data_IF_848412832048
#
_entry.id   IF_848412832048
#
_cell.length_a   1.000
_cell.length_b   1.000
_cell.length_c   1.000
_cell.angle_alpha   90.00
_cell.angle_beta   90.00
_cell.angle_gamma   90.00
#
_symmetry.space_group_name_H-M   'P 1'
#
loop_
_entity.id
_entity.type
_entity.pdbx_description
1 polymer ?
#
# COMPACT_ATOMS: atom_id res chain seq x y z
N UNK A 1 -40.57 -42.70 8.62
CA UNK A 1 -41.75 -42.33 9.36
C UNK A 1 -42.02 -40.52 8.50
N UNK A 2 -42.16 -40.11 7.90
CA UNK A 2 -43.47 -39.18 7.89
C UNK A 2 -43.60 -37.98 9.22
N UNK A 3 -43.67 -37.23 9.12
CA UNK A 3 -44.62 -36.21 7.63
C UNK A 3 -44.53 -34.43 7.80
N UNK A 4 -44.20 -33.81 6.28
CA UNK A 4 -44.50 -32.52 6.95
C UNK A 4 -45.80 -32.12 6.30
N UNK A 5 -46.35 -30.86 7.65
CA UNK A 5 -46.97 -29.94 7.54
C UNK A 5 -46.66 -28.74 8.39
N UNK A 6 -46.92 -27.33 7.74
CA UNK A 6 -47.52 -27.20 6.37
C UNK A 6 -48.83 -26.63 6.60
N UNK A 7 -49.29 -25.21 6.88
CA UNK A 7 -51.12 -24.36 6.48
C UNK A 7 -52.49 -24.30 7.04
N UNK A 8 -53.16 -23.75 7.54
CA UNK A 8 -54.12 -23.11 6.86
C UNK A 8 -55.15 -21.89 7.77
N UNK A 9 -55.79 -20.94 7.07
CA UNK A 9 -56.07 -20.16 7.86
C UNK A 9 -57.37 -20.19 7.78
N UNK A 10 -58.60 -19.33 9.04
CA UNK A 10 -59.60 -18.94 8.78
C UNK A 10 -60.17 -18.76 10.73
N UNK A 11 -59.90 -17.31 10.54
CA UNK A 11 -61.19 -16.67 10.00
C UNK A 11 -62.33 -16.29 10.77
N UNK A 12 -62.70 -15.79 12.29
CA UNK A 12 -63.73 -15.56 12.70
C UNK A 12 -63.80 -14.14 12.90
N UNK A 13 -65.39 -13.50 12.22
CA UNK A 13 -65.98 -12.39 12.00
C UNK A 13 -66.76 -12.17 13.23
N UNK A 14 -66.88 -11.45 13.91
CA UNK A 14 -67.54 -10.44 14.94
C UNK A 14 -67.58 -9.23 15.00
N UNK A 15 -68.55 -8.66 14.47
CA UNK A 15 -68.90 -6.83 14.05
C UNK A 15 -69.25 -6.55 15.56
N UNK A 16 -69.37 -5.95 16.01
CA UNK A 16 -70.43 -4.31 16.67
C UNK A 16 -69.72 -3.52 16.86
N UNK A 17 -70.55 -1.75 15.95
CA UNK A 17 -70.82 -0.97 16.25
C UNK A 17 -69.83 -0.13 17.79
N UNK A 18 -69.65 1.09 17.50
CA UNK A 18 -69.52 2.12 18.46
C UNK A 18 -68.80 3.17 17.97
N UNK A 19 -69.50 4.02 18.28
CA UNK A 19 -69.07 5.71 18.39
C UNK A 19 -67.49 5.95 17.50
N UNK A 20 -68.49 7.22 16.52
CA UNK A 20 -67.39 8.22 16.30
C UNK A 20 -66.79 9.56 17.31
N UNK A 21 -65.89 9.31 17.98
CA UNK A 21 -65.46 10.58 18.76
C UNK A 21 -64.21 11.07 17.86
N UNK A 22 -64.52 12.58 17.40
CA UNK A 22 -64.24 13.62 16.86
C UNK A 22 -63.46 14.47 18.16
N UNK A 23 -61.52 14.13 18.13
CA UNK A 23 -61.14 14.87 19.10
C UNK A 23 -60.00 15.32 18.06
N UNK A 24 -60.78 16.98 18.37
CA UNK A 24 -59.79 17.95 17.72
C UNK A 24 -58.63 18.22 18.63
N UNK A 25 -57.78 18.03 17.62
CA UNK A 25 -56.49 18.06 18.39
C UNK A 25 -55.83 19.84 18.36
N UNK A 26 -55.74 20.59 18.88
CA UNK A 26 -55.64 22.04 19.09
C UNK A 26 -53.84 22.09 18.56
N UNK A 27 -53.64 23.03 17.43
CA UNK A 27 -52.24 22.92 17.05
C UNK A 27 -51.49 23.93 18.33
N UNK A 28 -50.69 23.85 18.83
CA UNK A 28 -49.22 24.31 19.64
C UNK A 28 -48.40 24.96 18.83
N UNK A 29 -48.31 25.95 18.98
CA UNK A 29 -47.33 27.00 18.24
C UNK A 29 -45.61 26.71 18.75
N UNK A 30 -45.01 26.61 18.10
CA UNK A 30 -43.44 25.77 17.91
C UNK A 30 -42.93 26.71 18.45
N UNK A 31 -42.09 26.65 19.74
CA UNK A 31 -40.60 26.99 20.45
C UNK A 31 -39.66 26.34 19.37
N UNK A 32 -39.24 27.67 19.00
CA UNK A 32 -37.48 27.33 18.40
C UNK A 32 -36.41 27.57 19.86
N UNK A 33 -36.07 26.62 19.72
CA UNK A 33 -34.64 26.61 20.85
C UNK A 33 -33.90 25.47 20.39
N UNK A 34 -32.30 26.18 20.54
CA UNK A 34 -31.49 26.08 19.91
C UNK A 34 -30.63 25.43 19.36
N UNK A 35 -30.12 25.41 18.44
CA UNK A 35 -29.05 24.61 17.66
C UNK A 35 -27.35 24.37 18.65
N UNK A 36 -27.19 23.19 19.51
CA UNK A 36 -25.82 22.81 20.22
C UNK A 36 -26.24 21.36 19.79
N UNK A 37 -24.68 20.51 19.49
CA UNK A 37 -23.78 21.03 19.14
C UNK A 37 -23.27 20.59 17.95
N UNK A 38 -22.85 21.00 16.75
CA UNK A 38 -21.81 20.09 15.97
C UNK A 38 -20.40 19.47 16.46
N UNK A 39 -20.71 18.24 16.00
CA UNK A 39 -19.54 17.60 16.25
C UNK A 39 -17.94 18.13 15.32
N UNK A 40 -17.37 18.78 15.73
CA UNK A 40 -15.80 19.28 15.09
C UNK A 40 -15.72 17.92 14.36
N UNK A 41 -15.14 17.57 13.11
CA UNK A 41 -14.48 16.72 12.51
C UNK A 41 -13.03 16.75 12.98
N UNK A 42 -12.64 15.63 13.46
CA UNK A 42 -11.23 15.71 13.78
C UNK A 42 -10.78 16.61 12.69
N UNK A 43 -9.48 17.49 13.53
CA UNK A 43 -8.64 17.87 12.21
C UNK A 43 -7.52 16.81 11.81
N UNK A 44 -7.33 17.06 10.51
CA UNK A 44 -6.40 16.29 9.73
C UNK A 44 -4.91 17.06 10.61
N UNK A 45 -4.03 16.32 10.69
CA UNK A 45 -3.19 16.57 11.47
C UNK A 45 -2.19 17.31 10.34
N UNK A 46 -2.16 18.61 9.98
CA UNK A 46 -1.61 19.85 9.84
C UNK A 46 -0.25 19.77 9.25
N UNK A 47 0.29 18.58 9.32
CA UNK A 47 1.80 18.63 8.60
C UNK A 47 1.55 19.21 7.40
N UNK A 48 2.28 20.03 7.20
CA UNK A 48 2.63 20.31 5.51
C UNK A 48 3.75 19.30 5.21
N UNK A 49 3.20 18.18 4.85
CA UNK A 49 4.31 16.69 4.31
C UNK A 49 4.64 17.65 2.92
N UNK A 50 6.00 17.74 2.69
CA UNK A 50 6.93 18.07 2.02
C UNK A 50 6.98 17.64 0.83
N UNK A 51 5.99 16.47 0.98
CA UNK A 51 5.80 15.66 -0.34
C UNK A 51 4.73 16.09 -1.66
N UNK A 52 5.24 15.45 -2.40
CA UNK A 52 4.41 15.91 -3.71
C UNK A 52 2.89 16.03 -3.37
N UNK A 53 2.45 17.31 -4.17
CA UNK A 53 0.40 17.68 -3.91
C UNK A 53 0.49 17.96 -5.84
N UNK A 54 -0.65 16.87 -6.12
CA UNK A 54 -1.15 16.81 -7.26
C UNK A 54 -2.43 17.75 -7.14
N UNK A 55 -1.97 18.50 -8.07
CA UNK A 55 -2.92 19.27 -8.74
C UNK A 55 -4.02 19.50 -10.08
N UNK A 56 -3.70 18.45 -10.65
CA UNK A 56 -4.23 17.89 -11.82
C UNK A 56 -4.61 16.47 -12.22
N UNK A 57 -5.64 15.78 -12.25
CA UNK A 57 -6.13 15.04 -13.10
C UNK A 57 -4.84 13.66 -13.91
N UNK A 58 -3.88 12.81 -13.64
CA UNK A 58 -3.26 12.51 -14.85
C UNK A 58 -4.19 11.34 -15.60
N UNK A 59 -3.53 10.97 -16.97
CA UNK A 59 -4.13 10.32 -17.10
C UNK A 59 -3.13 9.58 -18.48
N UNK A 60 -3.18 8.23 -19.46
CA UNK A 60 -2.01 8.17 -20.32
C UNK A 60 -1.80 9.54 -21.78
N UNK A 61 -0.68 10.09 -21.56
CA UNK A 61 -0.05 10.76 -22.34
C UNK A 61 0.03 12.26 -21.50
N UNK A 62 -0.45 12.19 -20.43
CA UNK A 62 0.35 13.24 -19.32
C UNK A 62 1.72 12.48 -18.97
N UNK A 63 2.40 13.46 -18.78
CA UNK A 63 4.11 13.45 -18.68
C UNK A 63 4.53 14.11 -17.50
N UNK A 64 5.76 14.43 -17.13
CA UNK A 64 6.49 15.31 -16.33
C UNK A 64 6.26 14.75 -14.41
N UNK A 65 7.05 15.60 -13.69
CA UNK A 65 6.94 15.16 -12.31
C UNK A 65 6.26 14.80 -11.34
N UNK A 66 4.39 15.28 -11.90
CA UNK A 66 3.57 14.67 -11.71
C UNK A 66 3.23 12.99 -11.63
N UNK A 67 3.63 12.58 -12.62
CA UNK A 67 3.44 11.08 -13.32
C UNK A 67 4.83 10.59 -12.71
N UNK A 68 6.76 10.99 -12.93
CA UNK A 68 7.24 10.12 -11.85
C UNK A 68 6.70 10.00 -10.46
N UNK A 69 6.08 10.89 -9.49
CA UNK A 69 5.89 10.59 -8.67
C UNK A 69 4.86 9.82 -8.60
N UNK A 70 3.87 9.58 -9.16
CA UNK A 70 2.77 8.80 -9.69
C UNK A 70 2.95 6.88 -9.62
N UNK A 71 3.98 7.33 -10.81
CA UNK A 71 4.65 6.08 -10.73
C UNK A 71 5.45 5.46 -9.47
N UNK A 72 6.15 6.41 -8.70
CA UNK A 72 6.51 5.82 -7.55
C UNK A 72 5.64 5.17 -6.46
N UNK A 73 4.47 6.30 -6.54
CA UNK A 73 3.56 5.15 -5.32
C UNK A 73 3.03 3.80 -5.95
N UNK A 74 2.99 3.49 -7.08
CA UNK A 74 2.04 2.25 -7.97
C UNK A 74 3.17 1.53 -8.33
N UNK A 75 4.30 1.65 -8.05
CA UNK A 75 5.58 0.77 -8.53
C UNK A 75 5.28 -0.72 -8.43
N UNK A 76 4.70 -1.06 -6.70
CA UNK A 76 4.45 -2.53 -6.33
C UNK A 76 3.12 -3.07 -7.13
N UNK A 77 2.02 -2.14 -8.02
CA UNK A 77 1.37 -2.59 -8.78
C UNK A 77 1.01 -3.06 -9.55
N UNK A 78 2.27 -3.78 -10.04
CA UNK A 78 2.13 -4.62 -11.53
C UNK A 78 2.42 -6.02 -11.43
N UNK A 79 1.85 -6.53 -12.18
CA UNK A 79 1.85 -8.14 -12.47
C UNK A 79 2.94 -9.43 -12.53
N UNK A 80 2.97 -10.56 -12.27
CA UNK A 80 3.89 -11.67 -12.09
C UNK A 80 5.37 -11.53 -12.66
N UNK A 81 6.38 -10.94 -12.57
CA UNK A 81 7.68 -10.48 -13.13
C UNK A 81 8.12 -9.17 -14.01
N UNK A 82 6.64 -8.47 -13.67
CA UNK A 82 6.77 -7.24 -14.25
C UNK A 82 7.37 -6.09 -12.94
N UNK A 83 7.92 -5.35 -13.97
CA UNK A 83 8.27 -4.35 -13.23
C UNK A 83 8.17 -2.61 -14.25
N UNK A 84 7.81 -1.63 -13.13
CA UNK A 84 7.30 -0.26 -13.66
C UNK A 84 8.15 0.54 -13.57
N UNK A 85 8.54 1.07 -15.23
CA UNK A 85 9.66 2.17 -15.36
C UNK A 85 9.19 3.81 -14.39
N UNK A 86 9.89 3.90 -13.76
CA UNK A 86 9.96 5.77 -13.34
C UNK A 86 10.28 6.97 -14.23
N UNK A 87 9.89 6.82 -15.48
CA UNK A 87 9.79 7.44 -16.51
C UNK A 87 9.45 8.59 -16.70
N UNK A 88 8.62 9.22 -15.84
CA UNK A 88 7.59 10.29 -15.95
C UNK A 88 7.02 10.22 -17.05
N UNK A 89 6.32 9.10 -17.86
CA UNK A 89 6.16 9.05 -18.45
C UNK A 89 4.48 8.21 -18.85
N UNK A 90 3.58 8.99 -18.55
CA UNK A 90 2.31 8.16 -18.43
C UNK A 90 1.52 7.13 -19.56
N UNK A 91 2.24 6.06 -20.00
CA UNK A 91 2.09 4.74 -20.73
C UNK A 91 1.14 3.92 -20.55
N UNK A 92 0.65 3.01 -21.12
CA UNK A 92 -0.46 1.88 -20.74
C UNK A 92 0.54 1.22 -19.70
N UNK A 93 1.95 0.89 -19.43
CA UNK A 93 2.56 0.48 -18.21
C UNK A 93 1.63 1.01 -17.03
N UNK A 94 2.06 2.41 -16.61
CA UNK A 94 1.48 3.08 -15.45
C UNK A 94 -0.09 2.99 -15.42
N UNK A 95 -0.96 3.10 -16.69
CA UNK A 95 -1.80 3.08 -16.74
C UNK A 95 -2.59 1.22 -16.02
N UNK A 96 -2.08 0.21 -16.24
CA UNK A 96 -1.69 -1.47 -15.88
C UNK A 96 -1.61 -1.47 -14.27
N UNK A 97 -0.87 -0.40 -13.93
CA UNK A 97 -0.31 -0.75 -12.54
C UNK A 97 -1.52 0.60 -12.06
N UNK A 98 -2.16 1.62 -12.29
CA UNK A 98 -2.81 2.17 -11.89
C UNK A 98 -4.33 1.72 -11.56
N UNK A 99 -4.73 0.93 -12.65
CA UNK A 99 -5.97 0.31 -12.54
C UNK A 99 -5.52 -0.74 -11.73
N UNK A 100 -4.56 -1.85 -11.39
CA UNK A 100 -4.27 -2.81 -10.20
C UNK A 100 -4.57 -1.97 -8.70
N UNK A 101 -3.72 -0.93 -8.40
CA UNK A 101 -3.76 0.10 -7.48
C UNK A 101 -5.18 0.07 -7.01
N UNK A 102 -6.02 1.13 -8.38
CA UNK A 102 -7.36 1.24 -7.89
C UNK A 102 -7.95 0.06 -7.55
N UNK A 103 -7.99 -0.99 -8.22
CA UNK A 103 -8.52 -2.24 -8.02
C UNK A 103 -8.22 -2.81 -6.11
N UNK A 104 -6.76 -2.77 -6.00
CA UNK A 104 -6.32 -3.29 -4.74
C UNK A 104 -6.66 -2.54 -3.65
N UNK A 105 -7.35 -1.25 -3.84
CA UNK A 105 -7.79 -0.34 -2.42
C UNK A 105 -9.63 -0.47 -2.51
N UNK A 106 -10.46 -0.89 -3.64
CA UNK A 106 -11.67 -0.69 -3.98
C UNK A 106 -12.50 0.85 -4.17
N UNK A 107 -10.91 0.94 -5.06
CA UNK A 107 -11.59 2.25 -5.34
C UNK A 107 -12.14 2.53 -6.89
N UNK A 108 -13.04 3.34 -8.04
CA UNK A 108 -13.09 3.21 -9.41
C UNK A 108 -11.76 2.94 -10.37
N UNK A 109 -12.17 1.75 -10.86
CA UNK A 109 -11.11 1.42 -11.86
C UNK A 109 -11.00 1.45 -13.45
N UNK A 110 -11.03 3.28 -13.61
CA UNK A 110 -11.61 3.50 -14.58
C UNK A 110 -9.85 4.21 -15.16
N UNK A 111 -8.48 4.00 -14.66
CA UNK A 111 -6.98 4.07 -14.73
C UNK A 111 -6.97 5.01 -15.18
N UNK A 112 -7.57 6.60 -14.16
CA UNK A 112 -7.70 8.07 -14.26
C UNK A 112 -6.93 8.43 -13.59
N UNK A 113 -6.00 9.12 -12.67
CA UNK A 113 -5.42 9.10 -11.34
C UNK A 113 -6.38 10.64 -11.19
N UNK A 114 -7.48 10.37 -10.36
CA UNK A 114 -8.34 11.43 -10.41
C UNK A 114 -8.13 11.72 -8.31
N UNK A 115 -9.24 12.62 -7.88
CA UNK A 115 -8.95 13.25 -6.89
C UNK A 115 -8.80 11.60 -5.77
N UNK A 116 -9.81 10.26 -6.18
CA UNK A 116 -10.30 9.26 -4.94
C UNK A 116 -8.64 8.80 -4.72
N UNK A 117 -7.83 8.53 -6.24
CA UNK A 117 -6.62 7.75 -6.55
C UNK A 117 -5.64 8.59 -5.47
N UNK A 118 -5.51 10.11 -5.12
CA UNK A 118 -4.51 11.06 -4.69
C UNK A 118 -4.58 10.49 -3.60
N UNK A 119 -6.06 10.79 -3.10
CA UNK A 119 -6.63 10.91 -1.68
C UNK A 119 -6.30 9.41 -0.73
N UNK A 120 -6.20 8.04 -1.66
CA UNK A 120 -5.93 6.98 -0.82
C UNK A 120 -4.30 7.15 -0.80
N UNK A 121 -3.63 7.74 -1.97
CA UNK A 121 -1.68 7.57 -2.13
C UNK A 121 -1.86 8.70 -0.78
N UNK A 122 -2.21 9.65 -0.37
CA UNK A 122 -2.27 10.35 0.23
C UNK A 122 -2.35 9.97 2.16
N UNK A 123 -3.66 8.70 2.18
CA UNK A 123 -4.00 8.42 3.04
C UNK A 123 -2.95 7.36 3.78
N UNK A 124 -1.93 6.89 2.42
CA UNK A 124 -1.07 6.05 3.07
C UNK A 124 0.40 6.66 2.76
N UNK A 125 0.59 7.90 2.91
CA UNK A 125 1.91 8.83 3.45
C UNK A 125 2.51 9.21 4.17
N UNK A 126 3.24 9.04 4.70
CA UNK A 126 3.95 9.74 5.99
C UNK A 126 3.98 11.26 5.37
N UNK A 127 4.66 12.05 6.72
CA UNK A 127 4.88 13.29 6.54
C UNK A 127 6.28 13.31 5.53
N UNK A 128 7.33 12.41 5.51
CA UNK A 128 9.00 12.30 4.86
C UNK A 128 8.63 11.17 3.49
N UNK A 129 7.57 11.58 3.23
CA UNK A 129 7.12 10.34 2.19
C UNK A 129 7.26 9.18 1.79
N UNK A 130 7.44 8.91 3.18
CA UNK A 130 7.77 7.14 2.93
C UNK A 130 6.41 6.52 3.11
N UNK A 131 5.40 5.25 2.81
CA UNK A 131 4.03 4.61 3.30
C UNK A 131 3.82 4.75 4.82
N UNK A 132 3.39 4.75 5.62
CA UNK A 132 2.77 4.59 6.52
C UNK A 132 3.20 3.64 7.38
N UNK A 133 3.69 1.93 6.75
CA UNK A 133 4.06 1.17 7.34
C UNK A 133 5.65 0.57 7.19
N UNK A 134 6.48 1.87 6.50
CA UNK A 134 7.71 1.43 6.29
C UNK A 134 8.64 2.44 6.50
N UNK A 135 9.56 2.59 8.01
CA UNK A 135 9.79 4.01 8.18
C UNK A 135 11.67 3.99 7.77
N UNK A 136 12.92 4.73 7.51
CA UNK A 136 14.04 4.77 6.74
C UNK A 136 14.58 4.16 7.95
N UNK A 137 14.56 4.41 9.28
CA UNK A 137 14.56 3.46 10.68
C UNK A 137 14.95 2.23 9.70
N UNK A 138 14.15 1.26 9.70
CA UNK A 138 14.12 -0.09 9.72
C UNK A 138 14.87 -0.88 8.37
N UNK A 139 15.59 0.12 7.70
CA UNK A 139 16.59 -0.09 6.17
C UNK A 139 17.83 0.75 6.68
N UNK A 140 18.49 1.36 7.91
CA UNK A 140 19.27 1.70 8.40
C UNK A 140 19.76 1.10 9.54
N UNK A 141 19.88 -0.36 9.60
CA UNK A 141 20.63 -1.14 10.99
C UNK A 141 21.83 -1.07 11.40
N UNK A 142 22.56 0.46 11.69
CA UNK A 142 24.24 0.06 11.75
C UNK A 142 24.65 -0.16 10.83
N UNK A 143 24.69 -0.82 9.75
CA UNK A 143 25.20 -0.89 8.41
C UNK A 143 24.96 0.29 7.20
N UNK A 144 24.14 1.21 7.62
CA UNK A 144 23.84 2.17 6.83
C UNK A 144 24.59 3.50 7.10
N UNK A 145 25.31 3.06 8.26
CA UNK A 145 26.62 4.81 8.19
C UNK A 145 26.55 6.12 7.88
N UNK A 146 25.65 6.60 9.24
CA UNK A 146 25.42 8.19 8.84
C UNK A 146 24.33 8.62 8.33
N UNK A 147 22.74 8.35 8.20
CA UNK A 147 22.21 8.57 7.38
C UNK A 147 22.30 8.03 6.15
N UNK A 148 22.48 7.47 5.64
CA UNK A 148 22.46 6.70 4.12
C UNK A 148 24.12 6.92 3.68
N UNK A 149 25.04 7.31 3.98
CA UNK A 149 26.14 7.71 3.99
C UNK A 149 27.48 6.84 3.81
N UNK A 150 28.02 6.93 2.57
CA UNK A 150 29.10 5.73 2.68
C UNK A 150 28.86 4.47 1.61
N UNK A 151 28.08 4.46 0.62
CA UNK A 151 27.09 3.75 -0.28
C UNK A 151 27.92 4.01 -1.68
N UNK A 152 27.20 3.47 -2.52
CA UNK A 152 28.04 3.94 -3.83
C UNK A 152 27.27 4.99 -4.37
N UNK A 153 26.09 5.72 -4.04
CA UNK A 153 25.67 6.77 -4.41
C UNK A 153 25.27 7.30 -3.53
N UNK A 154 25.30 9.05 -3.67
CA UNK A 154 25.00 10.27 -2.69
C UNK A 154 23.75 9.74 -1.73
N UNK A 155 23.53 10.16 -0.61
CA UNK A 155 22.91 9.57 0.98
C UNK A 155 21.02 10.16 0.39
N UNK A 156 21.27 10.92 -0.34
CA UNK A 156 19.76 11.75 -1.31
C UNK A 156 19.24 11.00 -2.19
N UNK A 157 20.36 10.20 -3.00
CA UNK A 157 20.30 9.29 -4.09
C UNK A 157 19.89 8.02 -3.39
N UNK A 158 20.38 7.53 -1.97
CA UNK A 158 20.08 6.32 -1.62
C UNK A 158 18.48 6.36 -0.76
N UNK A 159 18.60 7.29 0.07
CA UNK A 159 16.96 7.17 0.39
C UNK A 159 15.96 7.43 -0.25
N UNK A 160 15.88 8.01 -1.89
CA UNK A 160 15.03 8.04 -2.52
C UNK A 160 14.87 6.64 -3.13
N UNK A 161 15.95 5.77 -3.94
CA UNK A 161 15.71 4.59 -4.08
C UNK A 161 15.12 3.65 -2.95
N UNK A 162 15.69 3.82 -1.56
CA UNK A 162 14.61 2.88 -0.65
C UNK A 162 13.11 3.25 -0.16
N UNK A 163 13.33 4.82 -0.59
CA UNK A 163 11.19 4.85 -0.34
C UNK A 163 11.00 4.21 -1.94
N UNK A 164 11.77 3.73 -2.82
CA UNK A 164 10.77 3.73 -4.21
C UNK A 164 10.18 1.65 -3.48
N UNK A 165 11.81 1.22 -2.99
CA UNK A 165 11.79 -0.15 -1.87
C UNK A 165 10.31 -0.34 -1.37
N UNK A 166 10.45 0.82 -0.45
CA UNK A 166 8.94 0.57 0.62
C UNK A 166 7.55 1.15 -0.34
N UNK A 167 7.59 1.40 -1.41
CA UNK A 167 6.55 1.73 -2.10
C UNK A 167 5.84 0.70 -2.45
N UNK A 168 7.31 0.01 -3.19
CA UNK A 168 6.81 -1.62 -3.90
C UNK A 168 6.55 -2.57 -2.53
N UNK A 169 7.39 -2.54 -1.38
CA UNK A 169 6.44 -3.26 0.06
C UNK A 169 5.05 -2.59 0.66
N UNK A 170 4.83 -1.77 0.01
CA UNK A 170 3.50 -1.33 0.86
C UNK A 170 2.59 -2.12 -0.32
N UNK A 171 2.86 -1.95 -1.33
CA UNK A 171 1.71 -2.61 -2.23
C UNK A 171 1.84 -4.39 -1.96
N UNK A 172 3.23 -4.77 -1.96
CA UNK A 172 3.22 -6.24 -1.29
C UNK A 172 2.49 -6.54 -0.16
N UNK A 173 2.72 -5.28 1.09
CA UNK A 173 2.15 -5.61 2.25
C UNK A 173 0.45 -5.68 2.29
N UNK A 174 -0.09 -4.44 1.12
CA UNK A 174 -1.68 -5.18 1.24
C UNK A 174 -2.17 -6.20 0.56
N UNK A 175 -1.06 -6.81 -0.73
CA UNK A 175 -1.47 -7.98 -1.48
C UNK A 175 -1.14 -9.22 -0.46
N UNK A 176 -0.80 -8.89 0.59
CA UNK A 176 -0.43 -10.13 1.32
C UNK A 176 -1.59 -10.03 2.28
N UNK A 177 -2.52 -9.33 2.05
CA UNK A 177 -3.94 -9.27 3.33
C UNK A 177 -3.38 -8.16 4.52
N UNK A 178 -2.79 -7.38 3.72
CA UNK A 178 -2.60 -5.84 5.17
C UNK A 178 -1.72 -6.60 6.43
N UNK A 179 -1.05 -7.86 6.15
CA UNK A 179 -0.03 -8.47 7.14
C UNK A 179 1.38 -7.72 7.18
N UNK A 180 1.99 -7.63 8.58
CA UNK A 180 2.99 -7.34 8.54
C UNK A 180 4.39 -7.50 7.49
N UNK A 181 5.28 -6.54 7.21
CA UNK A 181 6.30 -7.38 6.35
C UNK A 181 7.74 -7.09 7.50
N UNK A 182 8.38 -7.54 7.61
CA UNK A 182 9.32 -7.19 8.57
C UNK A 182 10.92 -6.68 8.18
N UNK A 183 11.84 -5.88 8.01
CA UNK A 183 12.80 -5.76 7.15
C UNK A 183 13.85 -6.34 7.85
N UNK A 184 14.93 -6.62 7.67
CA UNK A 184 16.25 -7.14 8.42
C UNK A 184 17.65 -6.80 7.59
N UNK A 185 17.46 -5.70 6.77
CA UNK A 185 18.41 -5.59 6.58
C UNK A 185 18.05 -4.24 5.21
N UNK A 186 18.24 -3.09 5.15
CA UNK A 186 17.97 -2.17 3.89
C UNK A 186 19.46 -1.52 3.55
N UNK A 187 19.29 -0.62 3.16
CA UNK A 187 21.33 0.71 2.77
C UNK A 187 22.28 -0.56 3.95
N UNK A 188 23.18 -0.33 3.13
CA UNK A 188 24.45 -1.14 3.39
C UNK A 188 25.64 -0.06 3.06
N UNK A 189 26.34 0.65 3.73
CA UNK A 189 28.04 1.02 3.57
C UNK A 189 28.57 0.25 2.83
N UNK A 190 29.42 0.83 1.85
CA UNK A 190 30.58 -0.26 0.81
C UNK A 190 31.47 -0.91 2.01
N UNK A 191 31.53 -0.11 3.08
CA UNK A 191 32.69 -0.69 4.45
C UNK A 191 31.73 -2.11 5.04
N UNK A 192 30.27 -1.36 5.43
CA UNK A 192 29.55 -2.67 5.77
C UNK A 192 29.37 -3.96 4.93
N UNK A 193 28.41 -3.58 4.19
CA UNK A 193 28.65 -4.75 2.71
C UNK A 193 29.73 -5.58 2.56
N UNK A 194 31.07 -5.07 3.41
CA UNK A 194 32.42 -5.78 2.91
C UNK A 194 32.75 -6.21 4.28
N UNK A 195 32.12 -6.24 5.53
CA UNK A 195 32.42 -6.79 6.83
C UNK A 195 30.88 -7.96 7.11
N UNK A 196 30.17 -7.59 5.99
CA UNK A 196 29.15 -8.90 6.35
C UNK A 196 28.71 -10.09 5.09
N UNK A 197 30.31 -9.95 4.29
CA UNK A 197 31.23 -10.53 3.09
C UNK A 197 29.96 -10.83 1.59
N UNK A 198 29.17 -9.66 1.46
CA UNK A 198 28.24 -9.13 1.19
C UNK A 198 28.81 -9.10 -0.47
N UNK A 199 27.95 -9.01 -1.99
CA UNK A 199 28.69 -8.65 -3.12
C UNK A 199 29.50 -7.67 -3.52
N UNK A 200 30.13 -7.04 -4.07
CA UNK A 200 30.65 -6.28 -4.35
C UNK A 200 29.79 -5.55 -5.91
N UNK A 201 28.96 -6.09 -5.94
CA UNK A 201 27.74 -5.71 -7.02
C UNK A 201 26.66 -5.17 -6.49
N UNK A 202 26.28 -5.73 -4.71
CA UNK A 202 25.17 -5.96 -3.93
C UNK A 202 24.05 -4.24 -4.05
N UNK A 203 23.13 -4.36 -4.20
CA UNK A 203 21.70 -3.78 -4.26
C UNK A 203 22.02 -2.20 -3.19
N UNK A 204 22.20 -3.23 -2.12
CA UNK A 204 22.04 -2.71 -0.67
C UNK A 204 23.02 -1.18 -0.63
N UNK A 205 24.12 -1.09 -1.59
CA UNK A 205 24.94 -0.12 -1.36
C UNK A 205 24.48 0.96 -2.21
N UNK A 206 23.03 1.12 -2.85
CA UNK A 206 22.65 1.88 -3.39
C UNK A 206 21.32 2.39 -3.00
N UNK A 207 20.90 1.45 -2.00
CA UNK A 207 19.43 1.52 -1.18
C UNK A 207 18.15 0.94 -2.14
N UNK A 208 18.96 0.42 -3.04
CA UNK A 208 17.86 -0.43 -4.22
C UNK A 208 17.17 -1.35 -3.67
N UNK A 209 17.65 -2.30 -2.09
CA UNK A 209 17.28 -3.36 -1.70
C UNK A 209 16.77 -3.67 -0.26
N UNK A 210 15.93 -4.56 -0.19
CA UNK A 210 15.92 -4.84 1.08
C UNK A 210 15.89 -6.53 1.33
N UNK A 211 16.14 -7.06 2.85
CA UNK A 211 16.03 -8.11 3.23
C UNK A 211 15.21 -8.24 3.86
N UNK A 212 14.00 -9.15 3.71
CA UNK A 212 12.59 -9.35 4.80
C UNK A 212 13.38 -10.44 5.06
N UNK A 213 12.66 -9.90 6.60
CA UNK A 213 13.18 -11.13 7.79
C UNK A 213 12.06 -11.88 8.16
N UNK A 214 12.28 -13.01 8.75
CA UNK A 214 11.47 -13.76 8.92
C UNK A 214 10.60 -13.40 10.59
N UNK A 215 9.02 -13.46 10.65
CA UNK A 215 8.29 -13.34 12.11
C UNK A 215 7.83 -14.59 12.24
N UNK A 216 7.86 -15.18 12.60
CA UNK A 216 7.31 -16.37 13.07
C UNK A 216 5.88 -16.27 12.86
N UNK A 217 4.86 -17.26 12.23
CA UNK A 217 3.66 -17.25 12.44
C UNK A 217 2.61 -15.99 11.19
N UNK A 218 3.92 -15.47 10.31
CA UNK A 218 3.24 -13.85 9.92
C UNK A 218 2.89 -14.52 8.57
N UNK A 219 5.03 -14.66 7.68
CA UNK A 219 4.69 -14.77 7.01
C UNK A 219 5.55 -16.15 6.46
N UNK A 220 5.73 -16.77 5.88
CA UNK A 220 6.34 -18.21 5.15
C UNK A 220 7.67 -17.67 3.95
N UNK A 221 9.27 -17.84 4.05
CA UNK A 221 10.14 -17.13 2.72
C UNK A 221 9.08 -17.24 1.50
N UNK A 222 8.48 -18.72 1.39
CA UNK A 222 8.19 -18.77 0.24
C UNK A 222 6.71 -17.79 -0.24
N UNK A 223 5.92 -17.36 0.82
CA UNK A 223 5.06 -16.76 0.66
C UNK A 223 5.49 -15.17 0.62
N UNK A 224 6.68 -14.70 0.92
CA UNK A 224 7.69 -13.30 0.58
C UNK A 224 7.92 -13.46 -0.63
N UNK A 225 8.51 -14.45 -1.65
CA UNK A 225 9.06 -14.48 -2.60
C UNK A 225 8.41 -14.80 -3.33
N UNK A 226 6.97 -15.39 -3.17
CA UNK A 226 6.32 -15.01 -4.41
C UNK A 226 4.90 -14.05 -4.49
N UNK A 227 5.00 -13.67 -3.11
CA UNK A 227 4.51 -12.06 -3.35
C UNK A 227 5.33 -11.12 -3.95
N UNK A 228 6.37 -11.20 -3.78
CA UNK A 228 7.05 -9.78 -4.10
C UNK A 228 7.74 -10.21 -5.96
N UNK A 229 7.33 -11.24 -6.46
CA UNK A 229 7.17 -11.53 -8.02
C UNK A 229 5.79 -11.02 -8.42
N UNK A 230 5.42 -10.49 -7.32
CA UNK A 230 4.37 -9.58 -7.64
C UNK A 230 4.07 -8.02 -7.61
N UNK A 231 5.33 -7.79 -6.82
CA UNK A 231 5.67 -6.06 -6.30
C UNK A 231 6.45 -5.68 -7.61
N UNK A 232 6.85 -5.62 -8.45
CA UNK A 232 7.98 -4.61 -9.37
C UNK A 232 9.40 -5.11 -9.12
N UNK A 233 9.98 -6.38 -8.02
CA UNK A 233 11.36 -6.18 -8.04
C UNK A 233 11.92 -6.98 -8.60
N UNK A 234 12.79 -6.37 -9.83
CA UNK A 234 13.51 -7.05 -10.79
C UNK A 234 14.66 -8.26 -10.04
N UNK A 235 15.23 -7.96 -9.01
CA UNK A 235 15.74 -9.14 -8.40
C UNK A 235 14.79 -9.78 -7.06
N UNK A 236 14.98 -11.09 -6.86
CA UNK A 236 14.58 -11.56 -5.68
C UNK A 236 15.32 -13.23 -5.53
N UNK A 237 16.00 -13.26 -4.00
CA UNK A 237 16.75 -14.43 -4.21
C UNK A 237 16.06 -14.45 -2.60
N UNK A 238 15.80 -15.92 -2.65
CA UNK A 238 15.42 -16.80 -1.27
C UNK A 238 16.00 -17.92 -1.11
N UNK A 239 14.97 -19.16 -0.39
CA UNK A 239 14.87 -20.50 0.07
C UNK A 239 15.95 -21.04 -0.81
N UNK A 240 17.16 -22.04 -0.79
CA UNK A 240 17.89 -22.46 -1.79
C UNK A 240 18.85 -22.21 -2.94
N UNK A 241 18.37 -21.03 -2.42
CA UNK A 241 19.85 -19.63 -3.00
C UNK A 241 20.82 -19.55 -2.18
N UNK A 242 22.28 -19.51 -2.24
CA UNK A 242 23.07 -19.86 -1.68
C UNK A 242 23.10 -18.42 -0.81
N UNK A 243 23.17 -18.28 0.31
CA UNK A 243 22.97 -17.65 1.80
C UNK A 243 21.87 -16.71 2.18
N UNK A 244 20.69 -17.54 0.98
CA UNK A 244 19.43 -16.67 0.87
C UNK A 244 18.45 -17.58 1.92
N UNK A 245 18.86 -18.96 2.53
CA UNK A 245 17.71 -19.79 3.77
C UNK A 245 17.22 -18.95 4.65
N UNK A 246 17.52 -17.87 5.36
CA UNK A 246 17.22 -16.98 6.48
C UNK A 246 16.30 -16.12 6.24
N UNK A 247 16.10 -15.80 5.08
CA UNK A 247 15.64 -13.95 4.74
C UNK A 247 15.21 -14.26 3.63
N UNK A 248 14.20 -13.51 2.92
CA UNK A 248 14.06 -13.02 1.28
C UNK A 248 14.50 -11.64 0.87
N UNK A 249 15.40 -11.67 0.25
CA UNK A 249 16.23 -10.38 -0.28
C UNK A 249 15.41 -9.98 -1.58
N UNK A 250 15.05 -8.71 -1.90
CA UNK A 250 14.09 -8.13 -2.68
C UNK A 250 15.14 -6.76 -3.23
N UNK A 251 15.06 -6.41 -4.39
CA UNK A 251 15.96 -5.41 -4.99
C UNK A 251 15.17 -5.39 -6.26
N UNK A 252 15.61 -3.58 -6.70
CA UNK A 252 15.36 -2.70 -8.41
C UNK A 252 16.51 -3.13 -8.78
N UNK A 253 17.16 -4.04 -9.96
CA UNK A 253 18.36 -3.65 -10.62
C UNK A 253 18.20 -3.49 -12.10
N UNK A 254 18.92 -3.93 -12.90
CA UNK A 254 18.56 -4.15 -14.24
C UNK A 254 18.60 -5.57 -15.21
N UNK A 255 17.31 -5.86 -15.28
CA UNK A 255 16.85 -6.88 -15.61
C UNK A 255 16.68 -7.94 -15.35
N UNK A 256 15.63 -8.90 -15.01
CA UNK A 256 15.06 -9.78 -14.42
C UNK A 256 15.77 -10.98 -13.45
N UNK A 257 16.02 -11.54 -11.95
CA UNK A 257 17.07 -12.26 -11.78
C UNK A 257 16.32 -12.79 -9.90
N UNK A 258 15.33 -13.38 -10.45
CA UNK A 258 14.43 -14.34 -9.41
C UNK A 258 15.05 -15.76 -9.13
N UNK A 259 15.46 -16.39 -8.07
CA UNK A 259 15.92 -17.66 -7.37
C UNK A 259 15.56 -17.76 -6.12
N UNK A 260 14.59 -18.40 -5.82
CA UNK A 260 14.76 -19.65 -4.85
C UNK A 260 14.16 -20.87 -5.38
N UNK A 261 14.92 -21.65 -5.35
CA UNK A 261 14.54 -23.06 -5.63
C UNK A 261 14.08 -24.01 -4.86
N UNK A 262 13.81 -23.68 -3.90
CA UNK A 262 12.96 -24.54 -2.41
C UNK A 262 11.50 -23.65 -2.19
N UNK A 263 10.71 -22.85 -3.43
CA UNK A 263 9.53 -21.82 -2.80
C UNK A 263 8.13 -21.85 -3.86
#
# INVERSE_FOLDING_TARGET
MRKKILSILAAFVMALTGAVATNVVAATPATAEPATAASTPAAKPSAQSNCYTWNSTLRRGSSGAAVTQLQIRIAGWVGTGESLAIDGQFGPATEAALRRFQSGYGLQVDGIAGSETFGQIYALQSADCTPIHFAYSEFNDNCGANNFSGGRVGAATAQENTRRVMWQLEAMRKKLGDRPITISSGFRSVSCNSSVGGSATSRHMYGDSADMGIVTNVHSQCTLYRAARNAGFTEILGPGYPNHNDHVHVANGTGTFHRAPNC
#
